data_IF_686438809890
#
_entry.id   IF_686438809890
#
_cell.length_a   1.000
_cell.length_b   1.000
_cell.length_c   1.000
_cell.angle_alpha   90.00
_cell.angle_beta   90.00
_cell.angle_gamma   90.00
#
_symmetry.space_group_name_H-M   'P 1'
#
loop_
_entity.id
_entity.type
_entity.pdbx_description
1 polymer ?
#
# COMPACT_ATOMS: atom_id res chain seq x y z
N UNK A 1 45.90 -0.62 63.96
CA UNK A 1 46.67 -0.90 62.76
C UNK A 1 46.25 -0.54 61.17
N UNK A 2 46.69 -0.12 60.29
CA UNK A 2 45.79 0.47 59.51
C UNK A 2 45.72 -0.84 58.05
N UNK A 3 44.84 -1.18 57.61
CA UNK A 3 45.47 -1.83 56.18
C UNK A 3 44.17 -1.99 55.34
N UNK A 4 43.62 -0.43 55.31
CA UNK A 4 42.20 -0.70 53.76
C UNK A 4 43.14 -0.24 52.79
N UNK A 5 42.71 -1.82 51.58
CA UNK A 5 43.29 -1.59 50.36
C UNK A 5 42.28 -1.72 49.68
N UNK A 6 41.79 -0.40 48.93
CA UNK A 6 40.38 -0.27 48.27
C UNK A 6 41.36 -1.10 47.12
N UNK A 7 40.75 -2.11 46.99
CA UNK A 7 40.11 -2.34 45.20
C UNK A 7 39.33 -1.54 44.20
N UNK A 8 40.49 -0.71 43.87
CA UNK A 8 40.25 0.34 42.44
C UNK A 8 39.96 -0.77 41.57
N UNK A 9 38.45 -1.48 41.50
CA UNK A 9 38.10 -1.78 40.42
C UNK A 9 37.53 -1.53 39.07
N UNK A 10 38.56 -1.80 37.98
CA UNK A 10 38.79 -1.25 36.54
C UNK A 10 37.15 -1.46 36.03
N UNK A 11 36.30 -0.89 36.89
CA UNK A 11 34.57 -1.25 35.99
C UNK A 11 34.52 -0.27 34.81
N UNK A 12 35.24 0.74 34.81
CA UNK A 12 34.94 1.56 33.54
C UNK A 12 35.58 0.90 32.38
N UNK A 13 36.69 -0.19 32.01
CA UNK A 13 36.82 -0.49 31.33
C UNK A 13 35.56 -2.01 30.41
N UNK A 14 35.26 -2.63 31.83
CA UNK A 14 33.99 -3.32 31.90
C UNK A 14 32.74 -2.64 31.16
N UNK A 15 32.56 -1.68 31.67
CA UNK A 15 31.31 -0.61 31.14
C UNK A 15 31.19 -0.63 29.54
N UNK A 16 32.38 0.14 28.98
CA UNK A 16 32.74 0.18 27.94
C UNK A 16 32.71 -0.80 26.95
N UNK A 17 33.19 -2.06 27.47
CA UNK A 17 33.44 -3.10 25.81
C UNK A 17 31.75 -3.55 26.22
N UNK A 18 31.17 -3.48 27.43
CA UNK A 18 29.49 -4.03 27.12
C UNK A 18 28.94 -3.41 26.43
N UNK A 19 28.72 -1.71 26.50
CA UNK A 19 28.36 -1.28 25.59
C UNK A 19 28.46 -1.39 24.26
N UNK A 20 30.09 -1.32 23.62
CA UNK A 20 30.39 -1.84 22.20
C UNK A 20 29.57 -3.33 22.15
N UNK A 21 30.02 -4.04 22.62
CA UNK A 21 29.08 -5.18 22.59
C UNK A 21 27.65 -5.49 22.58
N UNK A 22 26.61 -5.04 23.00
CA UNK A 22 25.29 -4.44 23.14
C UNK A 22 24.88 -3.56 21.65
N UNK A 23 25.75 -2.93 21.63
CA UNK A 23 25.30 -1.82 20.06
C UNK A 23 25.65 -2.25 19.38
N UNK A 24 26.55 -3.52 19.21
CA UNK A 24 26.83 -4.27 17.75
C UNK A 24 25.51 -5.44 17.72
N UNK A 25 25.36 -6.06 19.34
CA UNK A 25 24.22 -7.08 18.87
C UNK A 25 23.25 -6.09 18.25
N UNK A 26 23.23 -4.27 18.49
CA UNK A 26 21.33 -4.00 18.37
C UNK A 26 21.33 -3.64 17.07
N UNK A 27 22.93 -3.23 16.33
CA UNK A 27 23.01 -2.64 15.06
C UNK A 27 22.84 -3.81 14.19
N UNK A 28 23.45 -5.51 14.63
CA UNK A 28 23.13 -6.17 13.58
C UNK A 28 21.54 -6.80 13.60
N UNK A 29 20.71 -6.55 14.85
CA UNK A 29 19.64 -7.08 14.67
C UNK A 29 18.72 -5.85 13.54
N UNK A 30 19.07 -4.96 13.92
CA UNK A 30 18.61 -3.47 13.03
C UNK A 30 18.61 -3.52 11.83
N UNK A 31 19.80 -4.04 11.49
CA UNK A 31 20.20 -4.97 9.91
C UNK A 31 19.04 -5.45 9.10
N UNK A 32 19.12 -6.97 9.86
CA UNK A 32 18.26 -7.98 9.61
C UNK A 32 16.79 -7.21 9.97
N UNK A 33 16.49 -6.89 10.59
CA UNK A 33 15.06 -6.23 10.86
C UNK A 33 14.23 -5.71 10.05
N UNK A 34 15.21 -4.87 9.47
CA UNK A 34 15.17 -3.61 8.21
C UNK A 34 14.99 -4.44 6.71
N UNK A 35 15.75 -5.14 6.53
CA UNK A 35 15.83 -6.54 5.27
C UNK A 35 14.41 -7.23 5.44
N UNK A 36 13.99 -7.50 6.08
CA UNK A 36 12.69 -8.55 6.61
C UNK A 36 11.69 -7.31 6.35
N UNK A 37 11.61 -6.17 6.73
CA UNK A 37 10.47 -5.85 6.80
C UNK A 37 10.41 -4.77 5.21
N UNK A 38 11.41 -4.32 4.46
CA UNK A 38 11.36 -4.68 3.20
C UNK A 38 10.76 -5.45 2.34
N UNK A 39 11.02 -6.67 2.60
CA UNK A 39 10.09 -7.61 1.96
C UNK A 39 9.17 -7.91 2.11
N UNK A 40 8.60 -8.19 3.39
CA UNK A 40 7.04 -8.36 3.81
C UNK A 40 6.31 -6.86 3.09
N UNK A 41 6.95 -5.79 3.53
CA UNK A 41 6.13 -4.71 2.67
C UNK A 41 5.96 -4.52 1.30
N UNK A 42 7.01 -5.19 0.64
CA UNK A 42 7.10 -5.37 -0.75
C UNK A 42 5.70 -6.54 -1.27
N UNK A 43 5.59 -7.95 -0.76
CA UNK A 43 4.84 -8.65 -0.76
C UNK A 43 3.41 -8.16 -0.58
N UNK A 44 2.49 -7.04 0.70
CA UNK A 44 1.73 -6.75 0.92
C UNK A 44 1.77 -5.43 0.10
N UNK A 45 2.81 -5.47 -0.80
CA UNK A 45 1.71 -4.07 -2.16
C UNK A 45 1.43 -4.52 -3.30
N UNK A 46 2.05 -5.81 -3.42
CA UNK A 46 1.65 -6.89 -4.86
C UNK A 46 0.54 -7.24 -4.26
N UNK A 47 0.16 -7.86 -3.17
CA UNK A 47 -1.02 -8.38 -3.50
C UNK A 47 -2.06 -7.11 -3.20
N UNK A 48 -1.88 -6.03 -2.53
CA UNK A 48 -2.97 -5.00 -2.72
C UNK A 48 -2.99 -4.46 -4.21
N UNK A 49 -1.91 -4.49 -5.03
CA UNK A 49 -1.64 -4.35 -6.20
C UNK A 49 -3.00 -5.59 -7.30
N UNK A 50 -3.06 -5.96 -6.43
CA UNK A 50 -3.91 -7.46 -7.64
C UNK A 50 -5.19 -6.97 -6.80
N UNK A 51 -5.28 -6.97 -5.82
CA UNK A 51 -6.91 -6.35 -5.23
C UNK A 51 -7.29 -5.42 -5.86
N UNK A 52 -6.75 -3.99 -5.89
CA UNK A 52 -6.97 -2.82 -6.44
C UNK A 52 -7.65 -2.96 -8.27
N UNK A 53 -6.50 -4.00 -8.79
CA UNK A 53 -7.18 -4.11 -10.02
C UNK A 53 -8.00 -4.53 -10.81
N UNK A 54 -8.14 -5.95 -10.05
CA UNK A 54 -9.45 -6.88 -9.78
C UNK A 54 -10.82 -5.99 -9.49
N UNK A 55 -10.42 -4.88 -8.69
CA UNK A 55 -11.73 -4.08 -8.10
C UNK A 55 -11.97 -2.82 -8.95
N UNK A 56 -10.74 -2.54 -9.65
CA UNK A 56 -11.19 -1.46 -10.77
C UNK A 56 -11.55 -2.21 -12.19
N UNK A 57 -11.05 -2.96 -12.43
CA UNK A 57 -11.95 -4.50 -13.41
C UNK A 57 -13.22 -4.57 -13.35
N UNK A 58 -13.01 -4.39 -12.18
CA UNK A 58 -14.62 -5.26 -11.99
C UNK A 58 -15.52 -3.59 -11.91
N UNK A 59 -15.61 -2.64 -11.57
CA UNK A 59 -15.81 -1.62 -11.42
C UNK A 59 -16.29 -1.05 -13.07
N UNK A 60 -14.72 -0.93 -14.03
CA UNK A 60 -15.60 -1.25 -15.55
C UNK A 60 -16.13 -1.56 -15.73
N UNK A 61 -16.46 -3.25 -15.55
CA UNK A 61 -17.50 -3.85 -16.00
C UNK A 61 -18.90 -4.08 -15.55
N UNK A 62 -18.81 -3.44 -14.50
CA UNK A 62 -20.06 -2.94 -13.49
C UNK A 62 -20.44 -1.63 -14.18
N UNK A 63 -19.95 -0.61 -14.40
CA UNK A 63 -19.93 0.40 -15.22
C UNK A 63 -20.84 0.77 -16.63
N UNK A 64 -20.02 -0.77 -17.23
CA UNK A 64 -20.30 -1.71 -18.68
C UNK A 64 -21.93 -2.17 -18.50
N UNK A 65 -22.39 -2.43 -17.26
CA UNK A 65 -23.65 -3.06 -17.29
C UNK A 65 -24.49 -2.54 -16.80
N UNK A 66 -24.22 -1.34 -16.41
CA UNK A 66 -25.06 -0.29 -15.46
C UNK A 66 -25.51 0.96 -16.61
N UNK A 67 -24.57 1.36 -17.01
CA UNK A 67 -24.63 2.13 -18.33
C UNK A 67 -24.47 2.13 -19.88
N UNK A 68 -24.27 0.92 -20.15
CA UNK A 68 -24.56 0.04 -21.61
C UNK A 68 -23.10 0.62 -22.62
N UNK A 69 -21.99 1.66 -21.45
CA UNK A 69 -21.16 2.07 -21.99
C UNK A 69 -19.54 2.11 -21.49
N UNK A 70 -18.83 1.52 -22.07
CA UNK A 70 -17.38 1.84 -21.21
C UNK A 70 -17.23 2.80 -20.64
N UNK A 71 -16.55 3.36 -19.50
CA UNK A 71 -16.44 4.92 -19.06
C UNK A 71 -15.14 5.27 -20.16
N UNK A 72 -15.42 6.55 -20.29
CA UNK A 72 -14.45 7.49 -20.97
C UNK A 72 -13.19 7.61 -20.37
N UNK A 73 -12.88 7.11 -19.37
CA UNK A 73 -11.75 7.36 -18.16
C UNK A 73 -12.15 6.98 -16.76
N UNK A 74 -10.93 6.45 -16.11
CA UNK A 74 -10.75 5.45 -14.65
C UNK A 74 -11.18 6.59 -13.81
N UNK A 75 -11.00 8.07 -14.27
CA UNK A 75 -12.13 9.09 -12.98
C UNK A 75 -13.51 9.29 -13.16
N UNK A 76 -13.76 9.02 -13.88
CA UNK A 76 -15.29 8.58 -14.50
C UNK A 76 -15.85 7.52 -13.20
N UNK A 77 -14.87 6.75 -13.00
CA UNK A 77 -15.87 5.38 -12.07
C UNK A 77 -15.64 6.19 -10.44
N UNK A 78 -14.72 6.89 -10.11
CA UNK A 78 -14.17 7.60 -8.82
C UNK A 78 -15.35 8.60 -8.81
N UNK A 79 -15.69 9.10 -9.83
CA UNK A 79 -17.02 10.40 -9.61
C UNK A 79 -17.92 10.16 -9.85
N UNK A 80 -18.52 9.44 -10.58
CA UNK A 80 -19.77 8.34 -10.59
C UNK A 80 -20.37 7.82 -10.25
N UNK A 81 -21.81 7.99 -9.03
CA UNK A 81 -21.92 7.02 -8.51
C UNK A 81 -23.53 5.81 -9.21
N UNK A 82 -22.90 4.86 -8.29
CA UNK A 82 -24.14 3.64 -9.01
C UNK A 82 -25.61 4.12 -8.33
N UNK A 83 -26.53 4.12 -9.27
CA UNK A 83 -27.96 4.59 -9.02
C UNK A 83 -28.91 3.09 -8.96
N UNK A 84 -28.90 1.93 -7.96
CA UNK A 84 -29.27 0.45 -8.45
C UNK A 84 -31.29 0.96 -7.88
N UNK A 85 -31.86 0.52 -8.71
CA UNK A 85 -33.38 0.83 -8.51
C UNK A 85 -33.91 -0.18 -7.59
N UNK A 86 -34.28 -0.19 -6.27
CA UNK A 86 -34.79 -1.16 -5.56
C UNK A 86 -35.97 -1.27 -5.54
N UNK A 87 -36.62 -2.37 -5.38
CA UNK A 87 -38.17 -2.62 -6.07
C UNK A 87 -39.13 -2.01 -5.54
N UNK A 88 -39.06 -1.70 -4.08
CA UNK A 88 -39.97 -0.88 -3.51
C UNK A 88 -40.04 0.26 -2.58
N UNK A 89 -38.81 0.72 -2.99
CA UNK A 89 -38.50 2.14 -1.79
C UNK A 89 -37.74 2.94 -2.99
N UNK A 90 -37.79 4.02 -3.04
CA UNK A 90 -37.07 5.21 -3.36
C UNK A 90 -35.97 5.97 -3.06
N UNK A 91 -35.46 4.38 -2.54
CA UNK A 91 -33.85 4.48 -1.66
C UNK A 91 -32.60 4.64 -2.63
N UNK A 92 -32.38 6.22 -3.45
CA UNK A 92 -31.58 6.13 -3.93
C UNK A 92 -29.96 5.65 -3.47
N UNK A 93 -29.49 4.35 -3.34
CA UNK A 93 -28.16 4.12 -3.16
C UNK A 93 -27.12 4.55 -3.90
N UNK A 94 -26.92 5.61 -3.34
CA UNK A 94 -25.45 6.54 -4.14
C UNK A 94 -23.96 6.05 -3.75
N UNK A 95 -23.62 4.83 -4.69
CA UNK A 95 -22.03 4.05 -4.01
C UNK A 95 -21.14 4.55 -5.14
N UNK A 96 -20.09 4.92 -5.07
CA UNK A 96 -18.71 5.27 -6.10
C UNK A 96 -18.58 3.85 -6.65
N UNK A 97 -18.59 3.89 -7.93
CA UNK A 97 -17.87 2.63 -8.47
C UNK A 97 -16.39 2.13 -8.13
N UNK A 98 -15.43 3.41 -7.50
CA UNK A 98 -14.60 3.12 -6.76
C UNK A 98 -14.54 3.66 -5.27
N UNK A 99 -13.90 3.05 -4.43
CA UNK A 99 -13.82 3.26 -3.15
C UNK A 99 -12.54 3.53 -2.54
N UNK A 100 -12.02 4.40 -1.97
CA UNK A 100 -11.38 4.54 -1.08
C UNK A 100 -9.55 4.33 -1.94
N UNK A 101 -9.91 4.56 -2.73
CA UNK A 101 -8.54 4.67 -3.75
C UNK A 101 -8.06 5.70 -3.23
N UNK A 102 -6.19 5.68 -3.72
CA UNK A 102 -5.47 7.04 -3.55
C UNK A 102 -5.55 7.60 -5.51
N UNK A 103 -5.51 8.98 -5.38
CA UNK A 103 -5.50 9.79 -6.38
C UNK A 103 -4.53 10.91 -6.44
N UNK A 104 -4.45 11.25 -7.82
CA UNK A 104 -3.31 12.53 -8.00
C UNK A 104 -4.51 13.44 -8.17
N UNK A 105 -3.76 14.58 -8.15
CA UNK A 105 -3.49 15.85 -8.46
C UNK A 105 -5.44 16.42 -9.51
N UNK A 106 -5.53 15.51 -10.34
CA UNK A 106 -6.30 15.70 -11.26
C UNK A 106 -7.40 14.40 -11.55
N UNK A 107 -6.95 13.50 -10.34
CA UNK A 107 -8.38 12.96 -9.86
C UNK A 107 -8.39 11.49 -10.21
N UNK A 108 -6.99 11.10 -10.79
CA UNK A 108 -7.00 9.44 -11.38
C UNK A 108 -6.72 8.95 -10.21
N UNK A 109 -7.28 7.62 -10.39
CA UNK A 109 -6.37 6.24 -9.47
C UNK A 109 -5.00 6.38 -9.75
N UNK A 110 -4.85 6.18 -8.33
CA UNK A 110 -3.16 5.63 -8.32
C UNK A 110 -2.94 4.44 -7.94
N UNK A 111 -1.94 2.96 -8.01
CA UNK A 111 -1.54 1.77 -7.53
C UNK A 111 -1.11 2.24 -6.27
N UNK A 112 -0.57 1.21 -5.35
CA UNK A 112 -0.53 1.19 -4.24
C UNK A 112 1.27 1.80 -4.50
N UNK A 113 2.28 1.66 -5.45
CA UNK A 113 3.55 2.12 -5.43
C UNK A 113 3.39 3.71 -6.25
N UNK A 114 1.82 4.44 -6.05
CA UNK A 114 1.74 5.61 -6.19
C UNK A 114 1.79 6.08 -7.53
N UNK A 115 1.82 5.38 -8.99
CA UNK A 115 1.72 5.37 -9.77
C UNK A 115 0.24 4.95 -10.57
N UNK A 116 -0.72 5.77 -11.58
CA UNK A 116 -1.65 6.14 -12.52
C UNK A 116 -2.19 4.67 -13.05
N UNK A 117 -3.20 4.16 -12.71
CA UNK A 117 -3.54 3.38 -14.21
C UNK A 117 -3.38 3.66 -15.42
N UNK A 118 -2.68 2.74 -16.26
CA UNK A 118 -3.23 2.98 -17.39
C UNK A 118 -4.26 2.35 -17.63
N UNK A 119 -5.60 3.22 -18.96
CA UNK A 119 -6.38 2.74 -19.28
C UNK A 119 -7.40 2.71 -20.45
N UNK A 120 -7.70 1.81 -21.46
CA UNK A 120 -7.77 1.94 -22.84
C UNK A 120 -9.31 2.09 -22.65
N UNK A 121 -9.53 3.36 -23.42
CA UNK A 121 -11.34 3.34 -23.54
C UNK A 121 -11.91 2.65 -24.39
N UNK A 122 -11.01 2.15 -25.70
CA UNK A 122 -11.92 1.30 -26.97
C UNK A 122 -11.73 -0.08 -25.89
N UNK A 123 -11.22 -0.44 -25.36
CA UNK A 123 -10.76 -2.11 -24.76
C UNK A 123 -11.49 -2.65 -23.18
N UNK A 124 -11.53 -1.45 -22.72
CA UNK A 124 -12.14 -1.23 -21.24
C UNK A 124 -10.78 -1.85 -20.54
N UNK A 125 -9.72 -2.05 -21.01
CA UNK A 125 -8.42 -2.72 -20.10
C UNK A 125 -7.77 -1.73 -19.36
N UNK A 126 -7.63 -2.20 -17.94
CA UNK A 126 -6.70 -2.25 -17.19
C UNK A 126 -5.58 -2.43 -16.55
N UNK A 127 -4.53 -1.28 -16.24
CA UNK A 127 -2.95 -1.91 -16.40
C UNK A 127 -2.96 -1.34 -15.20
N UNK A 128 -1.45 -1.58 -14.17
CA UNK A 128 -0.81 -1.19 -13.37
C UNK A 128 0.21 0.12 -14.14
N UNK A 129 0.50 0.96 -13.60
CA UNK A 129 1.73 2.10 -14.31
C UNK A 129 3.04 1.83 -13.79
N UNK A 130 3.47 0.83 -12.99
CA UNK A 130 4.32 0.25 -12.28
C UNK A 130 4.77 -0.57 -13.07
N UNK A 131 6.13 -0.95 -13.18
CA UNK A 131 7.25 -1.47 -13.87
C UNK A 131 6.92 -3.15 -13.30
N UNK A 132 6.98 -3.94 -14.54
CA UNK A 132 6.92 -5.21 -14.03
C UNK A 132 5.89 -5.87 -13.76
N UNK A 133 4.56 -4.81 -13.31
CA UNK A 133 3.38 -5.42 -12.64
C UNK A 133 2.10 -5.14 -13.89
N UNK A 134 2.43 -4.74 -15.60
CA UNK A 134 1.81 -3.99 -16.75
C UNK A 134 0.80 -5.24 -16.84
N UNK A 135 1.44 -6.34 -17.01
CA UNK A 135 0.33 -7.67 -17.36
C UNK A 135 -0.56 -8.40 -16.31
N UNK A 136 -0.18 -7.89 -14.91
CA UNK A 136 -1.29 -8.31 -14.00
C UNK A 136 -2.69 -7.98 -14.07
#
# INVERSE_FOLDING_TARGET
MNINKYYIRNNHGRVLFETILVTIFVALFLIIAVEKFWTSARIAREGALQIELSNIRRAVSFYLITKGKLPDSLKQLVKEQVVIPKHDVLVRMEWPYIQEMALDEEGYPLDVFGRRFSYDPKTGMVKSGTKGYEMW
#
